data_IF_465434594762
#
_entry.id   IF_465434594762
#
_cell.length_a   1.000
_cell.length_b   1.000
_cell.length_c   1.000
_cell.angle_alpha   90.00
_cell.angle_beta   90.00
_cell.angle_gamma   90.00
#
_symmetry.space_group_name_H-M   'P 1'
#
loop_
_entity.id
_entity.type
_entity.pdbx_description
1 polymer ?
#
# COMPACT_ATOMS: atom_id res chain seq x y z
N UNK A 1 22.01 64.20 15.80
CA UNK A 1 23.36 64.36 15.18
C UNK A 1 24.22 63.70 14.87
N UNK A 2 24.53 63.43 13.43
CA UNK A 2 25.32 62.67 13.24
C UNK A 2 24.79 60.79 12.92
N UNK A 3 24.37 60.76 11.53
CA UNK A 3 25.27 59.93 10.18
C UNK A 3 26.09 58.96 10.88
N UNK A 4 25.05 57.79 10.19
CA UNK A 4 25.54 56.32 9.94
C UNK A 4 24.87 55.81 8.92
N UNK A 5 25.60 56.46 7.78
CA UNK A 5 25.18 56.01 5.85
C UNK A 5 26.26 54.89 6.09
N UNK A 6 25.98 53.70 5.17
CA UNK A 6 27.09 53.00 4.69
C UNK A 6 27.54 51.85 5.29
N UNK A 7 26.56 50.94 4.36
CA UNK A 7 27.23 49.41 4.24
C UNK A 7 25.78 48.53 4.12
N UNK A 8 25.39 48.26 2.88
CA UNK A 8 24.82 47.34 2.33
C UNK A 8 24.91 47.63 0.59
N UNK A 9 25.72 47.19 1.05
CA UNK A 9 25.94 47.03 -0.77
C UNK A 9 26.90 45.64 -1.37
N UNK A 10 26.56 44.68 -2.13
CA UNK A 10 26.82 43.60 -2.55
C UNK A 10 26.61 42.15 -1.88
N UNK A 11 25.70 42.07 -2.18
CA UNK A 11 25.35 40.43 -1.75
C UNK A 11 24.29 39.78 -3.24
N UNK A 12 24.77 40.54 -4.34
CA UNK A 12 24.18 39.86 -5.43
C UNK A 12 24.93 38.91 -6.25
N UNK A 13 24.77 37.60 -6.27
CA UNK A 13 25.13 36.09 -6.53
C UNK A 13 24.00 36.19 -7.44
N UNK A 14 23.43 35.82 -8.06
CA UNK A 14 22.26 35.49 -8.94
C UNK A 14 22.72 33.95 -8.88
N UNK A 15 22.16 32.73 -8.16
CA UNK A 15 22.37 31.85 -8.07
C UNK A 15 21.08 31.44 -9.35
N UNK A 16 21.47 31.11 -10.64
CA UNK A 16 20.83 30.61 -11.53
C UNK A 16 20.63 29.20 -11.06
N UNK A 17 18.65 29.06 -10.49
CA UNK A 17 18.23 27.73 -10.50
C UNK A 17 18.17 26.92 -12.11
N UNK A 18 18.53 26.28 -11.97
CA UNK A 18 18.63 26.02 -13.56
C UNK A 18 17.02 25.32 -13.50
N UNK A 19 16.30 25.79 -14.40
CA UNK A 19 15.00 25.18 -14.24
C UNK A 19 14.94 23.81 -14.10
N UNK A 20 13.96 22.77 -13.85
CA UNK A 20 13.79 21.28 -14.22
C UNK A 20 14.04 21.03 -15.78
N UNK A 21 14.58 20.48 -16.36
CA UNK A 21 14.39 19.90 -17.63
C UNK A 21 13.34 19.87 -18.18
N UNK A 22 12.73 19.65 -19.20
CA UNK A 22 11.34 19.30 -19.12
C UNK A 22 10.97 17.75 -19.41
N UNK A 23 10.17 17.56 -18.57
CA UNK A 23 9.79 16.48 -18.48
C UNK A 23 9.36 15.46 -19.95
N UNK A 24 9.70 14.99 -20.21
CA UNK A 24 9.90 13.73 -21.21
C UNK A 24 8.58 13.26 -20.98
N UNK A 25 7.59 13.14 -22.63
CA UNK A 25 6.99 12.45 -22.45
C UNK A 25 6.42 10.55 -22.08
N UNK A 26 7.68 9.95 -22.06
CA UNK A 26 7.67 9.41 -21.21
C UNK A 26 7.43 9.21 -19.71
N UNK A 27 8.82 10.05 -19.05
CA UNK A 27 8.28 10.66 -17.54
C UNK A 27 7.20 10.85 -17.14
N UNK A 28 6.17 11.63 -18.11
CA UNK A 28 4.54 11.76 -17.87
C UNK A 28 4.17 10.71 -17.32
N UNK A 29 4.10 9.50 -18.80
CA UNK A 29 3.70 8.71 -18.53
C UNK A 29 3.75 7.47 -17.26
N UNK A 30 5.28 7.32 -17.00
CA UNK A 30 5.47 6.59 -15.38
C UNK A 30 4.81 7.47 -14.42
N UNK A 31 4.78 8.45 -14.77
CA UNK A 31 4.53 9.36 -13.02
C UNK A 31 2.78 9.14 -12.90
N UNK A 32 1.88 9.20 -14.41
CA UNK A 32 0.89 8.91 -14.21
C UNK A 32 0.20 7.17 -14.01
N UNK A 33 1.39 6.32 -14.42
CA UNK A 33 0.80 5.21 -14.16
C UNK A 33 1.67 5.21 -12.93
N UNK A 34 2.48 5.48 -11.92
CA UNK A 34 2.49 5.17 -10.45
C UNK A 34 1.32 5.98 -9.62
N UNK A 35 1.03 7.07 -10.46
CA UNK A 35 -0.25 8.05 -9.46
C UNK A 35 -1.54 6.88 -10.05
N UNK A 36 -1.52 5.69 -10.36
CA UNK A 36 -1.94 4.71 -10.40
C UNK A 36 -2.19 3.58 -9.70
N UNK A 37 -1.34 3.78 -9.40
CA UNK A 37 -0.85 2.43 -8.55
C UNK A 37 -1.26 2.77 -7.11
N UNK A 38 -2.13 1.92 -6.82
CA UNK A 38 -2.48 2.01 -4.97
C UNK A 38 -2.02 0.91 -4.49
N UNK A 39 -1.35 1.42 -2.77
CA UNK A 39 -0.73 0.37 -2.06
C UNK A 39 -1.96 -0.18 -1.19
N UNK A 40 -2.16 -1.57 -1.31
CA UNK A 40 -2.99 -2.60 -0.81
C UNK A 40 -2.38 -3.03 0.25
N UNK A 41 -2.89 -3.18 1.54
CA UNK A 41 -2.79 -4.26 2.80
C UNK A 41 -3.69 -5.28 2.59
N UNK A 42 -2.92 -6.42 2.72
CA UNK A 42 -3.73 -7.79 2.70
C UNK A 42 -3.15 -8.23 4.20
N UNK A 43 -4.29 -9.30 4.54
CA UNK A 43 -3.70 -9.38 6.24
C UNK A 43 -5.01 -10.44 6.35
N UNK A 44 -4.51 -11.56 6.56
CA UNK A 44 -5.38 -13.14 7.13
C UNK A 44 -5.39 -13.72 8.74
N UNK A 45 -5.81 -13.93 9.37
CA UNK A 45 -5.94 -14.52 10.53
C UNK A 45 -5.52 -16.18 10.17
N UNK A 46 -4.67 -16.73 10.34
CA UNK A 46 -4.64 -18.21 10.14
C UNK A 46 -5.58 -19.12 9.33
N UNK A 47 -6.72 -19.42 10.15
CA UNK A 47 -7.93 -20.01 9.52
C UNK A 47 -8.38 -19.19 8.18
N UNK A 48 -7.85 -18.14 8.04
CA UNK A 48 -8.40 -17.47 6.70
C UNK A 48 -7.68 -17.45 5.49
N UNK A 49 -6.96 -17.89 6.08
CA UNK A 49 -5.61 -17.99 4.66
C UNK A 49 -5.63 -18.73 3.65
N UNK A 50 -6.44 -19.88 3.29
CA UNK A 50 -6.82 -20.41 2.47
C UNK A 50 -7.71 -19.89 1.85
N UNK A 51 -8.69 -18.75 2.27
CA UNK A 51 -9.80 -17.99 1.69
C UNK A 51 -9.03 -17.21 1.03
N UNK A 52 -8.03 -16.36 1.53
CA UNK A 52 -7.58 -15.15 0.60
C UNK A 52 -7.04 -15.67 -0.19
N UNK A 53 -6.36 -17.10 -0.31
CA UNK A 53 -5.58 -17.08 -1.18
C UNK A 53 -6.49 -17.86 -2.77
N UNK A 54 -7.25 -18.54 -2.28
CA UNK A 54 -8.42 -18.70 -3.31
C UNK A 54 -8.84 -16.94 -3.77
N UNK A 55 -8.77 -15.88 -2.84
CA UNK A 55 -9.57 -14.78 -3.27
C UNK A 55 -8.45 -13.72 -4.11
N UNK A 56 -7.14 -14.07 -3.91
CA UNK A 56 -5.62 -13.54 -4.69
C UNK A 56 -5.79 -14.60 -5.51
N UNK A 57 -5.93 -15.48 -5.98
CA UNK A 57 -5.89 -16.49 -7.15
C UNK A 57 -6.89 -15.57 -8.48
N UNK A 58 -8.11 -15.45 -7.72
CA UNK A 58 -9.18 -15.32 -8.45
C UNK A 58 -8.81 -14.08 -9.06
N UNK A 59 -8.42 -12.95 -8.18
CA UNK A 59 -8.12 -11.47 -8.32
C UNK A 59 -6.95 -10.99 -8.82
N UNK A 60 -6.36 -12.10 -9.31
CA UNK A 60 -4.58 -12.18 -10.18
C UNK A 60 -4.65 -10.86 -10.81
N UNK A 61 -5.05 -10.36 -11.78
CA UNK A 61 -5.33 -9.86 -12.46
C UNK A 61 -4.88 -8.09 -12.00
N UNK A 62 -6.47 -7.91 -11.24
CA UNK A 62 -5.82 -6.65 -10.57
C UNK A 62 -5.27 -6.51 -9.85
N UNK A 63 -4.93 -7.69 -8.62
CA UNK A 63 -3.91 -6.96 -7.54
C UNK A 63 -2.49 -6.33 -8.30
N UNK A 64 -1.90 -7.09 -9.49
CA UNK A 64 -0.61 -7.16 -10.45
C UNK A 64 -0.30 -5.79 -10.65
N UNK A 65 -1.87 -5.10 -10.92
CA UNK A 65 -1.40 -4.08 -10.99
C UNK A 65 -1.05 -3.11 -9.64
N UNK A 66 -0.97 -2.75 -8.65
CA UNK A 66 -0.70 -2.51 -7.01
C UNK A 66 0.30 -2.88 -6.52
N UNK A 67 0.46 -2.05 -5.97
CA UNK A 67 1.72 -2.31 -4.57
C UNK A 67 0.68 -3.13 -3.41
N UNK A 68 1.28 -4.73 -2.87
CA UNK A 68 0.76 -5.06 -2.02
C UNK A 68 1.91 -5.18 -0.76
N UNK A 69 1.19 -4.61 0.36
CA UNK A 69 1.66 -4.67 1.62
C UNK A 69 0.90 -5.89 2.71
N UNK A 70 1.96 -7.22 2.59
CA UNK A 70 1.05 -8.15 3.48
C UNK A 70 1.91 -8.67 5.24
N UNK A 71 0.97 -8.65 5.94
CA UNK A 71 2.04 -9.36 7.70
C UNK A 71 2.86 -10.56 7.20
N UNK A 72 3.66 -11.28 7.63
CA UNK A 72 4.51 -12.13 7.48
C UNK A 72 4.24 -13.13 6.60
N UNK A 73 3.69 -14.16 7.31
CA UNK A 73 3.25 -15.64 6.65
C UNK A 73 1.77 -15.53 5.66
N UNK A 74 0.77 -13.99 5.56
CA UNK A 74 0.49 -14.03 4.78
C UNK A 74 1.32 -13.34 3.15
N UNK A 75 2.00 -12.81 3.64
CA UNK A 75 2.28 -12.20 1.82
C UNK A 75 3.65 -13.32 1.65
N UNK A 76 3.60 -14.29 2.12
CA UNK A 76 4.26 -15.31 1.85
C UNK A 76 3.25 -16.26 0.68
N UNK A 77 2.05 -15.95 0.80
CA UNK A 77 0.84 -17.25 0.80
C UNK A 77 0.54 -16.19 -1.06
N UNK A 78 0.08 -15.18 -0.44
CA UNK A 78 -0.03 -14.06 -1.57
C UNK A 78 0.82 -14.09 -2.43
N UNK A 79 2.21 -14.12 -2.17
CA UNK A 79 3.22 -13.98 -3.02
C UNK A 79 3.25 -15.67 -4.00
N UNK A 80 3.59 -16.73 -3.41
CA UNK A 80 3.05 -17.43 -3.80
C UNK A 80 2.16 -18.04 -4.40
N UNK A 81 1.10 -17.56 -4.27
CA UNK A 81 -0.27 -17.56 -5.16
C UNK A 81 0.02 -16.91 -6.39
N UNK A 82 0.16 -15.57 -6.51
CA UNK A 82 0.31 -14.95 -7.56
C UNK A 82 1.57 -15.42 -8.40
N UNK A 83 2.31 -16.14 -8.33
CA UNK A 83 3.35 -16.61 -8.92
C UNK A 83 3.13 -17.97 -10.12
N UNK A 84 2.14 -18.65 -8.53
CA UNK A 84 1.61 -19.77 -9.56
C UNK A 84 0.28 -19.31 -10.54
N UNK A 85 -0.77 -18.62 -10.34
CA UNK A 85 -1.29 -18.22 -11.00
C UNK A 85 -0.46 -17.88 -12.44
N UNK A 86 0.70 -17.08 -12.18
CA UNK A 86 1.09 -16.82 -13.46
C UNK A 86 2.07 -18.22 -14.37
N UNK A 87 2.84 -18.79 -13.91
CA UNK A 87 3.09 -19.99 -14.63
C UNK A 87 2.17 -20.74 -15.07
N UNK A 88 0.69 -20.82 -14.59
CA UNK A 88 -0.37 -21.81 -14.93
C UNK A 88 -0.59 -21.26 -16.26
N UNK A 89 -0.97 -20.20 -16.05
CA UNK A 89 -1.45 -19.42 -17.57
C UNK A 89 -0.58 -18.79 -18.61
N UNK A 90 0.51 -19.28 -18.40
CA UNK A 90 1.68 -18.70 -19.98
C UNK A 90 1.74 -16.99 -19.83
N UNK A 91 1.35 -16.23 -18.48
CA UNK A 91 1.15 -14.81 -18.95
C UNK A 91 2.84 -14.34 -18.06
N UNK A 92 2.85 -13.57 -19.23
CA UNK A 92 4.14 -12.37 -18.73
C UNK A 92 3.44 -11.30 -17.57
N UNK A 93 3.65 -11.64 -16.08
CA UNK A 93 3.56 -10.79 -15.31
C UNK A 93 4.30 -9.74 -14.87
N UNK A 94 3.73 -8.82 -15.03
CA UNK A 94 4.39 -7.13 -14.28
C UNK A 94 5.19 -7.75 -12.90
N UNK A 95 6.45 -7.04 -12.96
CA UNK A 95 7.33 -7.74 -11.60
C UNK A 95 6.17 -7.27 -10.20
N UNK A 96 5.60 -8.14 -9.70
CA UNK A 96 5.13 -8.02 -8.58
C UNK A 96 5.77 -7.35 -7.39
N UNK A 97 5.13 -5.71 -6.90
CA UNK A 97 5.41 -4.85 -6.01
C UNK A 97 4.78 -5.36 -4.52
N UNK A 98 5.38 -6.34 -4.03
CA UNK A 98 4.82 -7.07 -2.94
C UNK A 98 6.12 -6.92 -1.38
N UNK A 99 5.59 -5.92 -0.77
CA UNK A 99 6.22 -5.44 0.76
C UNK A 99 5.71 -6.41 1.98
N UNK A 100 6.72 -7.51 2.27
CA UNK A 100 6.37 -8.42 3.54
C UNK A 100 6.63 -7.45 4.94
N UNK A 101 5.72 -7.51 5.50
CA UNK A 101 6.07 -6.80 7.02
C UNK A 101 6.13 -8.32 8.01
N UNK A 102 6.36 -7.76 9.27
CA UNK A 102 6.74 -8.61 10.34
C UNK A 102 4.83 -9.22 10.22
N UNK A 103 5.24 -10.64 10.89
CA UNK A 103 3.88 -11.24 11.51
C UNK A 103 2.70 -10.38 12.23
N UNK A 104 1.56 -10.44 12.61
CA UNK A 104 1.15 -9.61 13.82
C UNK A 104 1.44 -9.38 14.73
N UNK A 105 1.60 -10.81 15.31
CA UNK A 105 2.14 -10.84 16.70
C UNK A 105 3.71 -10.51 17.10
N UNK A 106 4.19 -10.53 16.21
CA UNK A 106 5.49 -9.54 15.81
C UNK A 106 5.64 -8.12 15.41
N UNK A 107 4.79 -7.49 15.71
CA UNK A 107 4.57 -5.58 15.42
C UNK A 107 4.12 -5.44 14.04
N UNK A 108 3.71 -6.53 13.35
CA UNK A 108 3.27 -6.54 11.96
C UNK A 108 2.13 -5.96 11.63
N UNK A 109 0.98 -6.05 12.19
CA UNK A 109 0.25 -4.74 12.93
C UNK A 109 0.47 -3.23 13.15
N UNK A 110 1.26 -3.71 14.29
CA UNK A 110 2.11 -1.58 14.52
C UNK A 110 2.49 -1.05 12.85
N UNK A 111 3.42 -2.01 11.89
CA UNK A 111 4.28 -1.44 10.98
C UNK A 111 2.87 -0.87 9.93
N UNK A 112 2.23 -1.82 9.85
CA UNK A 112 0.77 -1.75 8.96
C UNK A 112 -0.25 -0.70 9.73
N UNK A 113 0.15 -0.46 10.83
CA UNK A 113 -0.81 0.92 11.15
C UNK A 113 -0.27 2.43 11.12
N UNK A 114 1.00 2.30 11.26
CA UNK A 114 1.70 2.81 10.75
C UNK A 114 2.12 3.90 9.25
N UNK A 115 2.12 2.95 8.11
CA UNK A 115 1.81 2.99 6.92
C UNK A 115 0.29 3.84 6.87
N UNK A 116 -1.10 3.40 7.52
CA UNK A 116 -2.19 3.80 7.42
C UNK A 116 -2.14 5.54 7.79
N UNK A 117 -1.16 5.47 8.85
CA UNK A 117 -1.07 6.29 10.00
C UNK A 117 -0.17 7.69 9.09
N UNK A 118 0.67 7.37 7.91
CA UNK A 118 1.13 7.90 6.78
C UNK A 118 0.88 7.68 5.90
N UNK A 119 -0.75 7.85 5.96
CA UNK A 119 -1.62 8.32 4.60
C UNK A 119 -1.45 6.95 2.89
N UNK A 120 -0.49 6.15 3.61
CA UNK A 120 0.09 5.71 1.82
C UNK A 120 -0.56 4.20 1.79
N UNK A 121 -1.78 3.63 2.43
CA UNK A 121 -2.54 2.49 2.42
C UNK A 121 -3.49 3.30 1.56
N UNK A 122 -4.01 2.66 0.28
CA UNK A 122 -5.41 3.00 0.14
C UNK A 122 -6.44 2.12 0.01
N UNK A 123 -6.08 1.32 0.32
CA UNK A 123 -7.25 -0.14 0.83
C UNK A 123 -6.83 -0.81 1.80
N UNK A 124 -7.72 -1.35 2.91
CA UNK A 124 -7.16 -2.52 3.81
C UNK A 124 -8.40 -3.90 3.54
N UNK A 125 -7.61 -4.76 3.15
CA UNK A 125 -8.28 -5.73 3.24
C UNK A 125 -8.27 -7.07 4.24
N UNK A 126 -8.63 -7.37 5.03
CA UNK A 126 -8.47 -8.32 6.20
C UNK A 126 -9.21 -9.36 6.36
N UNK A 127 -8.92 -10.53 6.05
CA UNK A 127 -9.56 -11.56 6.00
C UNK A 127 -9.73 -12.21 7.42
N UNK A 128 -10.69 -11.54 8.39
CA UNK A 128 -10.69 -11.33 10.31
C UNK A 128 -11.37 -13.07 10.12
N UNK A 129 -11.13 -13.42 11.14
CA UNK A 129 -11.74 -14.92 11.97
C UNK A 129 -12.07 -13.87 13.35
N UNK A 130 -13.27 -13.87 13.51
CA UNK A 130 -14.22 -13.74 14.83
C UNK A 130 -14.02 -14.72 15.70
N UNK A 131 -14.08 -15.88 15.62
CA UNK A 131 -14.34 -17.20 16.22
C UNK A 131 -13.27 -17.71 17.12
N UNK A 132 -11.96 -17.23 16.72
CA UNK A 132 -10.59 -17.62 16.86
C UNK A 132 -9.98 -16.56 17.82
N UNK A 133 -9.98 -16.80 18.95
CA UNK A 133 -9.13 -15.99 20.05
C UNK A 133 -7.65 -15.61 19.92
N UNK A 134 -7.16 -14.60 19.20
CA UNK A 134 -5.83 -13.95 18.90
C UNK A 134 -5.22 -13.46 20.21
N UNK A 135 -3.68 -13.76 20.51
CA UNK A 135 -3.14 -13.32 21.42
C UNK A 135 -3.00 -11.48 21.49
N UNK A 136 -3.06 -10.78 20.03
CA UNK A 136 -3.06 -9.85 19.85
C UNK A 136 -4.60 -9.11 18.99
N UNK A 137 -5.62 -9.65 19.59
CA UNK A 137 -6.58 -8.55 19.21
C UNK A 137 -7.00 -7.52 19.37
N UNK A 138 -6.15 -7.05 20.71
CA UNK A 138 -6.17 -5.34 20.61
C UNK A 138 -5.53 -4.87 19.89
N UNK A 139 -4.62 -5.38 19.21
CA UNK A 139 -4.10 -4.67 17.62
C UNK A 139 -4.81 -4.87 16.77
N UNK A 140 -4.95 -5.78 16.33
CA UNK A 140 -6.31 -5.99 15.47
C UNK A 140 -7.48 -4.88 15.58
N UNK A 141 -7.99 -4.72 16.50
CA UNK A 141 -8.73 -3.37 17.38
C UNK A 141 -8.18 -2.42 16.72
N UNK A 142 -6.96 -1.86 17.43
CA UNK A 142 -6.19 -0.60 16.96
C UNK A 142 -6.12 -0.83 15.26
N UNK A 143 -6.06 -1.57 14.73
CA UNK A 143 -5.26 -1.34 13.14
C UNK A 143 -6.61 -0.74 12.64
N UNK A 144 -8.00 -1.48 13.04
CA UNK A 144 -9.13 -1.28 12.04
C UNK A 144 -9.97 0.18 12.56
N UNK A 145 -9.55 0.64 14.00
CA UNK A 145 -9.42 1.53 14.06
C UNK A 145 -8.85 2.84 13.44
N UNK A 146 -7.49 2.56 13.53
CA UNK A 146 -6.92 3.45 12.49
C UNK A 146 -7.59 3.61 11.21
N UNK A 147 -7.71 2.36 10.39
CA UNK A 147 -8.17 2.64 9.13
C UNK A 147 -9.61 3.15 9.42
N UNK A 148 -10.46 3.62 10.06
CA UNK A 148 -11.51 4.15 10.18
C UNK A 148 -11.53 5.90 10.74
N UNK A 149 -10.29 5.81 10.71
CA UNK A 149 -9.83 7.22 11.62
C UNK A 149 -9.00 8.07 10.12
N UNK A 150 -8.70 7.39 9.32
CA UNK A 150 -7.69 7.36 8.22
C UNK A 150 -8.57 7.60 6.75
N UNK A 151 -9.88 6.82 6.84
CA UNK A 151 -10.85 6.84 6.01
C UNK A 151 -10.39 5.51 4.84
N UNK A 152 -9.82 4.73 5.66
CA UNK A 152 -9.17 3.35 4.47
C UNK A 152 -10.19 2.92 4.00
N UNK A 153 -10.64 2.65 3.01
CA UNK A 153 -11.70 1.83 2.75
C UNK A 153 -11.17 0.28 3.05
N UNK A 154 -11.88 -0.19 3.95
CA UNK A 154 -11.68 -1.37 4.93
C UNK A 154 -12.86 -2.45 4.59
N UNK A 155 -12.13 -4.14 4.04
CA UNK A 155 -12.59 -4.97 3.54
C UNK A 155 -12.79 -5.74 5.03
N UNK A 156 -13.35 -6.72 5.48
CA UNK A 156 -13.02 -7.09 6.94
C UNK A 156 -13.42 -8.98 6.63
N UNK A 157 -13.93 -8.82 5.58
CA UNK A 157 -14.20 -10.52 4.74
C UNK A 157 -14.48 -10.29 3.37
N UNK A 158 -14.34 -11.94 2.76
CA UNK A 158 -14.52 -12.09 1.14
C UNK A 158 -15.63 -11.09 0.20
N UNK A 159 -16.67 -11.02 0.73
CA UNK A 159 -17.74 -10.21 0.27
C UNK A 159 -17.66 -8.75 0.24
N UNK A 160 -17.00 -8.77 0.98
CA UNK A 160 -17.01 -7.16 1.04
C UNK A 160 -15.51 -6.27 0.40
N UNK A 161 -14.28 -7.39 0.07
CA UNK A 161 -13.06 -7.70 -0.44
C UNK A 161 -13.68 -7.71 -2.10
N UNK A 162 -14.91 -8.63 -2.00
CA UNK A 162 -14.88 -8.55 -3.80
C UNK A 162 -15.39 -7.43 -4.30
N UNK A 163 -17.26 -6.66 -3.42
CA UNK A 163 -17.32 -4.91 -3.82
C UNK A 163 -16.43 -4.09 -4.26
N UNK A 164 -15.19 -4.13 -2.87
CA UNK A 164 -14.14 -3.35 -2.92
C UNK A 164 -13.12 -3.20 -4.38
N UNK A 165 -12.44 -4.68 -4.73
CA UNK A 165 -12.14 -4.40 -5.69
C UNK A 165 -12.37 -4.10 -7.57
N UNK A 166 -13.64 -4.42 -6.70
CA UNK A 166 -14.48 -4.22 -8.68
C UNK A 166 -15.08 -2.84 -8.88
N UNK A 167 -14.99 -2.33 -7.58
CA UNK A 167 -15.53 -0.66 -7.61
C UNK A 167 -14.67 0.11 -8.48
N UNK A 168 -15.50 0.92 -9.34
CA UNK A 168 -14.64 1.77 -10.07
C UNK A 168 -13.97 2.77 -9.36
N UNK A 169 -14.51 3.41 -8.51
CA UNK A 169 -13.76 4.64 -7.74
C UNK A 169 -12.00 3.52 -7.02
N UNK A 170 -12.09 2.16 -7.13
CA UNK A 170 -11.07 1.06 -7.02
C UNK A 170 -9.79 1.56 -7.78
N UNK A 171 -10.16 1.41 -9.44
CA UNK A 171 -9.19 1.61 -10.57
C UNK A 171 -8.71 3.21 -10.59
#
# INVERSE_FOLDING_TARGET
KRQVLGLFASWGRKSSIKQPKAETRLSKKRMKEMNRQKMMALVAHDNMKHDLAEWVDWNCEKLSKHRIVCTGTTGKIVEETLLNHSASHHYEQPALDITRLKSGPLGGDQQLGALIADERISALIFFWDPMSAQPHDVDVKALLRLATLYNVPTAVNRSTADFLISSPLFE
#
